data_IF_846155460020
#
_entry.id   IF_846155460020
#
_cell.length_a   1.000
_cell.length_b   1.000
_cell.length_c   1.000
_cell.angle_alpha   90.00
_cell.angle_beta   90.00
_cell.angle_gamma   90.00
#
_symmetry.space_group_name_H-M   'P 1'
#
loop_
_entity.id
_entity.type
_entity.pdbx_description
1 polymer ?
#
# COMPACT_ATOMS: atom_id res chain seq x y z
N UNK A 1 6.36 -4.25 -21.17
CA UNK A 1 6.97 -3.53 -20.04
C UNK A 1 7.49 -4.49 -19.24
N UNK A 2 8.55 -4.63 -18.24
CA UNK A 2 9.15 -5.17 -17.85
C UNK A 2 8.52 -5.04 -16.65
N UNK A 3 8.41 -6.29 -16.06
CA UNK A 3 7.89 -6.09 -14.77
C UNK A 3 9.08 -6.02 -13.43
N UNK A 4 9.06 -4.65 -12.77
CA UNK A 4 9.69 -4.04 -11.78
C UNK A 4 9.56 -4.33 -10.50
N UNK A 5 10.46 -5.35 -9.59
CA UNK A 5 9.90 -5.68 -8.49
C UNK A 5 9.94 -4.61 -7.26
N UNK A 6 8.84 -5.34 -7.05
CA UNK A 6 8.75 -4.17 -5.33
C UNK A 6 9.43 -4.52 -4.52
N UNK A 7 10.09 -3.48 -3.53
CA UNK A 7 10.64 -3.88 -2.19
C UNK A 7 9.52 -3.04 -1.15
N UNK A 8 9.32 -3.14 -0.09
CA UNK A 8 8.78 -2.71 1.18
C UNK A 8 9.42 -2.34 2.34
N UNK A 9 9.92 -1.91 2.45
CA UNK A 9 11.01 -1.36 3.90
C UNK A 9 10.37 -0.65 4.62
N UNK A 10 10.33 -1.59 5.79
CA UNK A 10 9.51 -1.42 6.72
C UNK A 10 10.49 -0.85 8.16
N UNK A 11 10.83 0.27 8.18
CA UNK A 11 11.67 1.11 9.00
C UNK A 11 11.69 1.08 9.84
N UNK A 12 11.01 1.18 10.85
CA UNK A 12 10.47 1.05 12.36
C UNK A 12 9.16 0.13 12.58
N UNK A 13 9.08 -0.04 13.66
CA UNK A 13 7.90 -0.50 14.17
C UNK A 13 7.64 0.43 14.96
N UNK A 14 8.27 1.69 15.39
CA UNK A 14 7.61 2.82 16.46
C UNK A 14 6.71 3.77 15.51
N UNK A 15 5.83 4.05 15.78
CA UNK A 15 4.34 4.56 15.98
C UNK A 15 3.98 5.72 16.77
N UNK A 16 3.21 7.12 16.03
CA UNK A 16 2.62 7.63 17.04
C UNK A 16 1.09 7.77 16.87
N UNK A 17 0.74 6.91 16.10
CA UNK A 17 -0.67 6.59 15.86
C UNK A 17 -1.34 5.18 16.64
N UNK A 18 -2.63 5.02 17.23
CA UNK A 18 -2.77 4.00 17.69
C UNK A 18 -4.11 3.19 17.08
N UNK A 19 -4.00 2.70 15.85
CA UNK A 19 -4.76 2.61 14.73
C UNK A 19 -5.71 1.42 15.40
N UNK A 20 -7.22 1.13 15.45
CA UNK A 20 -7.82 -0.18 15.47
C UNK A 20 -7.48 -1.40 14.69
N UNK A 21 -6.62 -0.87 13.25
CA UNK A 21 -6.61 -1.97 12.69
C UNK A 21 -5.31 -2.28 12.53
N UNK A 22 -4.50 -1.68 13.46
CA UNK A 22 -3.22 -2.55 13.35
C UNK A 22 -2.51 -2.22 14.90
N UNK A 23 -2.04 -3.64 15.39
CA UNK A 23 -1.49 -3.20 16.67
C UNK A 23 -0.16 -3.03 17.03
N UNK A 24 0.39 -2.31 15.73
CA UNK A 24 2.43 -2.35 15.73
C UNK A 24 2.88 -1.43 16.61
N UNK A 25 2.00 -0.34 17.64
CA UNK A 25 2.16 0.62 18.17
C UNK A 25 2.24 0.04 19.45
N UNK A 26 1.82 -1.30 19.74
CA UNK A 26 2.22 -2.04 21.05
C UNK A 26 3.81 -2.94 21.40
N UNK A 27 4.08 -2.53 20.08
CA UNK A 27 5.18 -3.87 19.50
C UNK A 27 6.25 -2.79 18.79
N UNK A 28 6.78 -1.99 19.57
CA UNK A 28 7.61 -0.98 19.18
C UNK A 28 8.50 -1.26 18.89
N UNK A 29 9.82 -0.91 18.12
CA UNK A 29 10.85 -1.50 18.28
C UNK A 29 11.96 -0.39 18.95
N UNK A 30 12.99 -0.56 19.40
CA UNK A 30 14.07 0.59 20.20
C UNK A 30 15.04 0.96 18.82
N UNK A 31 15.26 2.50 18.76
CA UNK A 31 15.76 2.66 17.82
C UNK A 31 17.34 1.95 17.92
N UNK A 32 18.27 1.90 18.52
CA UNK A 32 19.15 0.58 19.07
C UNK A 32 18.64 -0.90 17.79
N UNK A 33 17.68 -1.46 17.87
CA UNK A 33 17.37 -2.36 17.18
C UNK A 33 16.86 -2.33 15.89
N UNK A 34 17.04 -1.20 15.17
CA UNK A 34 16.51 -0.62 13.90
C UNK A 34 17.61 -0.35 12.97
N UNK A 35 17.61 -1.33 11.47
CA UNK A 35 19.17 -1.59 10.98
C UNK A 35 19.51 0.04 10.57
N UNK A 36 21.16 -0.12 10.66
CA UNK A 36 22.07 1.33 9.88
C UNK A 36 20.98 1.01 8.32
N UNK A 37 20.97 2.60 8.36
CA UNK A 37 20.69 3.22 6.40
C UNK A 37 21.42 2.40 5.71
N UNK A 38 22.54 2.03 5.83
CA UNK A 38 23.88 1.96 5.25
C UNK A 38 23.73 0.33 4.72
N UNK A 39 22.85 -0.40 5.34
CA UNK A 39 22.23 -1.95 5.28
C UNK A 39 21.93 -2.01 3.32
N UNK A 40 20.78 -0.78 3.58
CA UNK A 40 20.22 -1.06 2.48
C UNK A 40 20.91 -0.61 0.87
N UNK A 41 22.05 -0.20 1.08
CA UNK A 41 23.26 -0.36 -0.15
C UNK A 41 23.05 -1.49 -0.99
N UNK A 42 23.20 -2.23 -0.32
CA UNK A 42 23.09 -4.25 -0.91
C UNK A 42 22.34 -4.33 -1.41
N UNK A 43 20.96 -3.26 -1.39
CA UNK A 43 19.55 -3.40 -2.85
C UNK A 43 20.15 -2.99 -4.17
N UNK A 44 19.78 -3.98 -4.90
CA UNK A 44 19.90 -3.74 -6.54
C UNK A 44 19.36 -2.58 -7.11
N UNK A 45 19.93 -1.76 -8.11
CA UNK A 45 19.13 -0.43 -8.69
C UNK A 45 18.00 -1.23 -9.50
N UNK A 46 17.07 0.06 -9.49
CA UNK A 46 16.04 -0.48 -10.25
C UNK A 46 14.78 -0.80 -10.00
N UNK A 47 14.76 -1.32 -8.61
CA UNK A 47 13.77 -1.96 -7.56
C UNK A 47 12.64 -0.36 -7.65
N UNK A 48 10.65 -1.06 -7.87
CA UNK A 48 10.64 0.36 -7.12
C UNK A 48 10.23 -0.05 -5.22
N UNK A 49 10.45 0.99 -4.45
CA UNK A 49 11.00 1.06 -3.28
C UNK A 49 9.46 1.77 -2.48
N UNK A 50 9.11 1.06 -1.51
CA UNK A 50 8.29 1.60 -0.62
C UNK A 50 8.82 1.43 0.41
N UNK A 51 9.24 2.86 1.57
CA UNK A 51 9.58 3.38 2.41
C UNK A 51 8.16 3.14 3.20
N UNK A 52 8.05 2.07 4.55
CA UNK A 52 7.23 2.56 5.71
C UNK A 52 7.34 2.17 6.79
N UNK A 53 6.73 1.27 7.73
CA UNK A 53 7.30 0.91 8.81
C UNK A 53 6.27 1.50 10.20
N UNK A 54 5.80 1.36 11.01
CA UNK A 54 5.30 2.25 12.23
C UNK A 54 4.94 3.95 11.95
N UNK A 55 5.75 4.71 11.79
CA UNK A 55 5.86 5.88 11.24
C UNK A 55 7.12 5.84 10.74
N UNK A 56 7.62 5.61 9.38
CA UNK A 56 8.76 6.33 9.34
C UNK A 56 9.61 7.48 9.62
N UNK A 57 8.44 8.43 9.14
CA UNK A 57 9.12 9.86 9.74
C UNK A 57 9.44 10.06 11.47
N UNK A 58 9.59 9.00 11.57
CA UNK A 58 9.68 8.95 13.49
C UNK A 58 11.32 8.95 13.72
N UNK A 59 11.84 8.37 12.52
CA UNK A 59 13.00 7.92 12.36
C UNK A 59 14.07 9.28 11.74
N UNK A 60 15.37 9.26 12.76
CA UNK A 60 15.78 10.62 12.59
C UNK A 60 16.72 10.64 11.29
N UNK A 61 17.11 9.58 11.08
CA UNK A 61 17.81 9.23 10.04
C UNK A 61 17.23 8.96 8.96
N UNK A 62 16.20 9.10 8.65
CA UNK A 62 14.92 8.84 7.74
C UNK A 62 15.26 9.57 6.24
N UNK A 63 16.31 10.95 6.31
CA UNK A 63 16.95 11.26 5.20
C UNK A 63 17.92 10.76 4.55
N UNK A 64 19.19 10.02 5.36
CA UNK A 64 19.85 9.07 5.08
C UNK A 64 19.44 7.50 4.29
N UNK A 65 18.27 7.68 4.82
CA UNK A 65 17.62 6.27 4.16
C UNK A 65 17.06 6.46 2.74
N UNK A 66 16.70 7.91 1.90
CA UNK A 66 16.26 8.45 1.18
C UNK A 66 17.25 8.53 -0.01
N UNK A 67 18.50 9.07 0.29
CA UNK A 67 19.94 9.54 0.21
C UNK A 67 20.00 8.25 -0.30
N UNK A 68 19.93 7.09 -0.10
CA UNK A 68 20.76 6.03 -0.41
C UNK A 68 20.05 5.14 -1.67
N UNK A 69 18.54 5.45 -1.50
CA UNK A 69 17.56 4.57 -2.47
C UNK A 69 17.46 5.00 -3.64
N UNK A 70 17.09 6.85 -3.40
CA UNK A 70 16.51 7.71 -4.11
C UNK A 70 17.31 7.43 -5.45
N UNK A 71 18.63 7.45 -6.07
CA UNK A 71 19.23 7.21 -6.81
C UNK A 71 18.99 5.68 -7.20
N UNK A 72 18.62 4.64 -6.93
CA UNK A 72 18.89 3.11 -7.15
C UNK A 72 17.57 2.91 -7.74
N UNK A 73 16.49 3.88 -6.92
CA UNK A 73 15.35 3.24 -6.76
C UNK A 73 14.24 4.14 -8.59
N UNK A 74 13.67 3.07 -9.32
CA UNK A 74 12.95 3.24 -10.67
C UNK A 74 11.72 4.17 -10.16
N UNK A 75 11.47 3.75 -8.70
CA UNK A 75 10.47 5.17 -7.87
C UNK A 75 10.09 4.83 -6.55
N UNK A 76 11.39 5.46 -5.63
CA UNK A 76 11.02 5.82 -4.30
C UNK A 76 9.64 6.22 -3.79
N UNK A 77 8.84 5.53 -2.66
CA UNK A 77 7.55 5.76 -2.08
C UNK A 77 7.89 6.23 -0.92
N UNK A 78 7.16 7.17 -0.04
CA UNK A 78 7.02 7.15 1.45
C UNK A 78 5.70 6.82 1.66
N UNK A 79 5.01 5.78 2.75
CA UNK A 79 4.19 5.85 3.11
C UNK A 79 4.13 6.60 4.59
N UNK A 80 3.24 7.28 4.96
CA UNK A 80 3.19 7.72 6.01
C UNK A 80 1.58 8.64 6.77
N UNK A 81 1.54 8.39 8.00
CA UNK A 81 0.47 9.10 8.64
C UNK A 81 0.27 10.43 8.65
N UNK A 82 1.52 11.25 7.88
CA UNK A 82 1.19 12.48 7.87
C UNK A 82 1.39 13.71 8.98
N UNK A 83 1.49 13.24 9.80
CA UNK A 83 1.20 13.80 10.98
C UNK A 83 2.93 14.76 11.66
N UNK A 84 4.26 14.55 10.88
CA UNK A 84 5.34 14.92 10.68
C UNK A 84 5.33 15.90 9.68
N UNK A 85 3.96 17.07 9.47
CA UNK A 85 4.57 17.70 8.29
C UNK A 85 6.09 18.15 7.47
N UNK A 86 7.28 19.10 8.67
CA UNK A 86 7.86 19.64 8.24
C UNK A 86 8.61 18.56 7.91
N UNK A 87 8.84 17.63 8.33
CA UNK A 87 9.88 16.53 7.93
C UNK A 87 9.89 15.72 6.50
N UNK A 88 8.35 15.51 6.39
CA UNK A 88 7.83 15.06 4.98
C UNK A 88 7.95 16.16 3.79
N UNK A 89 7.66 17.51 4.00
CA UNK A 89 7.66 18.63 2.96
C UNK A 89 9.40 18.47 2.90
N UNK A 90 10.31 18.47 3.81
CA UNK A 90 11.63 18.45 3.33
C UNK A 90 12.26 17.40 2.64
N UNK A 91 11.63 16.42 2.50
CA UNK A 91 11.80 14.93 1.87
C UNK A 91 11.34 15.53 0.55
N UNK A 92 9.91 15.77 0.29
CA UNK A 92 9.78 16.04 -0.56
C UNK A 92 10.68 17.10 -1.71
N UNK A 93 11.13 18.21 -0.83
CA UNK A 93 11.63 19.08 -1.62
C UNK A 93 12.99 18.78 -2.01
N UNK A 94 13.61 18.08 -1.01
CA UNK A 94 15.18 17.27 -1.50
C UNK A 94 14.81 16.09 -2.52
N UNK A 95 13.78 15.57 -2.63
CA UNK A 95 13.83 13.96 -3.63
C UNK A 95 12.53 14.38 -4.24
N UNK A 96 12.56 15.48 -5.11
CA UNK A 96 11.40 15.88 -5.71
C UNK A 96 10.59 14.48 -7.03
N UNK A 97 11.09 13.75 -7.04
CA UNK A 97 10.72 12.15 -7.67
C UNK A 97 10.45 11.21 -6.92
N UNK A 98 9.52 11.26 -6.26
CA UNK A 98 9.05 10.03 -5.24
C UNK A 98 7.82 10.00 -5.22
N UNK A 99 7.18 9.27 -4.66
CA UNK A 99 6.04 9.15 -4.33
C UNK A 99 5.39 9.52 -3.18
N UNK A 100 4.61 9.99 -2.67
CA UNK A 100 4.10 10.23 -1.35
C UNK A 100 2.58 9.70 -0.70
N UNK A 101 2.31 8.72 -0.34
CA UNK A 101 1.02 8.03 0.40
C UNK A 101 0.70 8.91 1.90
N UNK A 102 -0.20 9.77 1.87
CA UNK A 102 -0.30 10.49 3.09
C UNK A 102 -1.69 9.74 3.75
N UNK A 103 -1.70 8.61 4.91
CA UNK A 103 -2.55 7.63 4.99
C UNK A 103 -4.03 8.22 5.91
N UNK A 104 -5.19 7.95 5.81
CA UNK A 104 -6.54 8.70 6.25
C UNK A 104 -7.89 7.20 5.86
N UNK A 105 -8.27 7.70 7.11
CA UNK A 105 -9.31 6.02 6.81
C UNK A 105 -10.68 6.59 6.78
N UNK A 106 -10.98 8.16 6.40
CA UNK A 106 -12.22 8.49 6.24
C UNK A 106 -12.30 9.93 6.61
N UNK A 107 -13.49 10.88 6.46
CA UNK A 107 -13.63 11.84 7.04
C UNK A 107 -13.27 12.40 8.64
N UNK A 108 -13.18 13.40 9.07
CA UNK A 108 -12.11 13.90 10.06
C UNK A 108 -12.86 12.42 11.33
N UNK A 109 -14.10 12.63 11.51
CA UNK A 109 -14.30 11.49 12.41
C UNK A 109 -13.85 10.29 12.77
N UNK A 110 -14.49 9.95 12.06
CA UNK A 110 -14.17 8.28 11.25
C UNK A 110 -12.08 8.21 11.24
N UNK A 111 -12.05 9.15 10.69
CA UNK A 111 -10.23 8.59 10.74
C UNK A 111 -9.69 8.73 11.83
N UNK A 112 -10.14 9.91 12.67
CA UNK A 112 -9.59 10.17 14.20
C UNK A 112 -9.96 8.77 15.17
N UNK A 113 -11.09 8.70 14.97
CA UNK A 113 -11.40 6.86 15.56
C UNK A 113 -10.87 5.78 15.63
N UNK A 114 -10.64 5.65 14.04
CA UNK A 114 -10.05 4.33 13.51
C UNK A 114 -8.39 4.50 13.97
N UNK A 115 -7.87 6.08 13.71
CA UNK A 115 -5.86 5.75 13.87
C UNK A 115 -5.52 6.34 14.97
N UNK A 116 -6.68 6.71 15.89
CA UNK A 116 -6.30 6.53 17.47
C UNK A 116 -5.37 7.90 17.47
N UNK A 117 -5.64 9.18 16.68
CA UNK A 117 -4.84 10.16 16.69
C UNK A 117 -6.05 11.74 16.28
N UNK A 118 -5.61 12.23 17.62
CA UNK A 118 -6.29 13.35 17.66
C UNK A 118 -6.06 14.97 16.34
N UNK A 119 -6.87 15.02 15.85
CA UNK A 119 -6.96 15.97 14.80
C UNK A 119 -6.19 15.20 13.46
N UNK A 120 -5.98 13.88 13.87
CA UNK A 120 -5.34 12.97 12.84
C UNK A 120 -5.60 13.62 10.97
N UNK A 121 -6.97 13.47 11.15
CA UNK A 121 -7.38 14.18 9.52
C UNK A 121 -6.79 15.78 8.99
N UNK A 122 -7.04 16.59 10.02
CA UNK A 122 -6.69 18.14 9.56
C UNK A 122 -5.05 17.70 9.97
N UNK A 123 -4.51 17.27 10.24
CA UNK A 123 -2.93 16.95 10.36
C UNK A 123 -2.07 16.04 8.77
N UNK A 124 -3.04 15.44 8.47
CA UNK A 124 -2.72 14.81 7.42
C UNK A 124 -3.52 16.02 5.98
N UNK A 125 -4.34 16.65 5.70
CA UNK A 125 -4.73 17.44 5.26
C UNK A 125 -3.84 18.43 5.20
N UNK A 126 -3.13 18.94 6.05
CA UNK A 126 -2.27 20.32 6.24
C UNK A 126 -1.37 19.76 5.26
N UNK A 127 -0.72 18.78 5.64
CA UNK A 127 0.54 17.95 5.37
C UNK A 127 0.19 17.66 3.78
N UNK A 128 -1.20 17.47 3.11
CA UNK A 128 -1.27 17.24 1.62
C UNK A 128 -1.37 18.83 1.10
N UNK A 129 -1.88 19.96 1.45
CA UNK A 129 -1.59 21.46 1.30
C UNK A 129 -0.38 21.79 0.86
N UNK A 130 0.83 21.66 2.20
CA UNK A 130 1.67 21.64 2.22
C UNK A 130 2.47 21.14 1.06
N UNK A 131 2.13 19.61 1.11
CA UNK A 131 3.04 19.50 -0.04
C UNK A 131 2.65 19.46 -1.86
N UNK A 132 1.21 19.88 -1.79
CA UNK A 132 1.52 20.76 -3.27
C UNK A 132 2.37 21.70 -3.76
N UNK A 133 2.59 22.54 -2.43
CA UNK A 133 3.39 23.44 -3.02
C UNK A 133 4.85 23.22 -2.88
N UNK A 134 5.04 21.74 -2.86
CA UNK A 134 6.50 21.53 -3.31
C UNK A 134 6.60 20.88 -4.58
N UNK A 135 8.04 21.03 -5.36
CA UNK A 135 8.25 20.00 -6.65
C UNK A 135 7.34 18.89 -6.85
N UNK A 136 7.39 18.19 -5.60
CA UNK A 136 7.00 16.56 -5.51
C UNK A 136 5.38 16.24 -5.91
N UNK A 137 5.01 16.28 -6.89
CA UNK A 137 3.93 16.01 -7.82
C UNK A 137 2.84 14.63 -7.34
N UNK A 138 4.03 13.65 -7.03
CA UNK A 138 3.23 12.43 -7.15
C UNK A 138 2.66 12.24 -5.49
N UNK A 139 1.65 13.04 -5.61
CA UNK A 139 1.17 12.64 -4.15
C UNK A 139 0.01 12.51 -3.85
N UNK A 140 -0.64 11.98 -2.72
CA UNK A 140 -2.03 11.22 -2.81
C UNK A 140 -2.29 10.83 -1.55
N UNK A 141 -3.70 10.62 -0.96
CA UNK A 141 -3.85 9.88 0.28
C UNK A 141 -4.20 8.36 -0.36
N UNK A 142 -4.26 7.71 1.10
CA UNK A 142 -4.08 6.44 0.74
C UNK A 142 -4.95 5.92 2.16
N UNK A 143 -5.83 5.26 1.98
CA UNK A 143 -7.29 4.52 2.84
C UNK A 143 -7.02 2.90 2.81
N UNK A 144 -7.55 2.37 3.93
CA UNK A 144 -7.35 1.21 4.05
C UNK A 144 -9.14 0.63 4.21
N UNK A 145 -9.55 -0.07 3.25
CA UNK A 145 -11.00 -0.40 3.25
C UNK A 145 -11.61 -1.25 4.19
N UNK A 146 -12.54 -0.88 4.73
CA UNK A 146 -12.81 -1.86 5.80
C UNK A 146 -14.44 -1.72 5.93
N UNK A 147 -15.11 -2.57 7.22
CA UNK A 147 -16.58 -2.48 7.15
C UNK A 147 -17.57 -1.44 7.78
N UNK A 148 -16.08 -0.78 8.80
CA UNK A 148 -16.70 0.89 9.62
C UNK A 148 -16.09 1.32 8.76
N UNK A 149 -15.57 1.54 7.87
CA UNK A 149 -14.94 3.16 6.65
C UNK A 149 -16.01 3.28 5.63
N UNK A 150 -16.33 2.42 5.48
CA UNK A 150 -17.06 1.97 3.62
C UNK A 150 -17.97 3.58 2.99
N UNK A 151 -18.44 4.10 4.29
CA UNK A 151 -19.62 5.11 3.72
C UNK A 151 -18.61 6.47 3.77
N UNK A 152 -17.57 6.23 3.91
CA UNK A 152 -16.78 7.87 3.52
C UNK A 152 -15.73 7.83 2.17
N UNK A 153 -15.53 6.48 1.54
CA UNK A 153 -15.50 6.43 0.48
C UNK A 153 -15.26 6.97 -0.82
N UNK A 154 -17.07 7.47 -0.68
CA UNK A 154 -16.85 8.27 -2.30
C UNK A 154 -16.52 10.28 -1.73
N UNK A 155 -16.82 10.42 -0.61
CA UNK A 155 -16.79 11.74 0.00
C UNK A 155 -15.28 12.07 -0.06
N UNK A 156 -14.30 10.50 0.28
CA UNK A 156 -12.79 10.74 0.23
C UNK A 156 -12.23 10.91 -1.19
N UNK A 157 -13.01 10.01 -2.18
CA UNK A 157 -12.72 10.34 -3.38
C UNK A 157 -13.07 11.63 -3.76
N UNK A 158 -14.20 11.68 -3.71
CA UNK A 158 -14.06 13.52 -4.31
C UNK A 158 -13.53 14.77 -3.86
N UNK A 159 -13.28 14.68 -2.59
CA UNK A 159 -12.01 15.50 -1.74
C UNK A 159 -10.95 15.30 -2.36
N UNK A 160 -10.30 14.22 -2.86
CA UNK A 160 -8.52 13.94 -4.00
C UNK A 160 -9.08 14.63 -5.09
N UNK A 161 -10.24 14.15 -5.39
CA UNK A 161 -11.18 15.28 -7.31
C UNK A 161 -10.53 16.34 -6.80
N UNK A 162 -11.00 17.10 -5.90
CA UNK A 162 -11.29 18.83 -6.00
C UNK A 162 -9.61 18.79 -5.11
N UNK A 163 -8.76 18.38 -4.61
CA UNK A 163 -7.71 18.50 -4.79
C UNK A 163 -6.42 18.05 -5.37
N UNK A 164 -6.92 18.04 -6.40
CA UNK A 164 -5.98 17.48 -7.68
C UNK A 164 -5.04 16.52 -6.99
N UNK A 165 -5.16 15.08 -6.37
CA UNK A 165 -4.29 14.49 -6.30
C UNK A 165 -5.11 12.95 -6.20
N UNK A 166 -4.27 12.32 -5.97
CA UNK A 166 -4.05 10.51 -6.09
C UNK A 166 -5.32 10.35 -4.74
N UNK A 167 -5.81 8.90 -4.77
CA UNK A 167 -6.28 7.80 -3.97
C UNK A 167 -5.83 6.65 -4.65
N UNK A 168 -4.84 6.25 -3.39
CA UNK A 168 -4.52 4.94 -3.31
C UNK A 168 -5.40 4.28 -2.11
N UNK A 169 -5.68 2.90 -2.63
CA UNK A 169 -6.86 1.98 -1.25
C UNK A 169 -6.36 0.48 -1.63
N UNK A 170 -6.07 0.16 -0.26
CA UNK A 170 -5.96 -1.64 0.20
C UNK A 170 -7.15 -1.69 0.76
N UNK A 171 -6.92 -3.32 1.10
CA UNK A 171 -8.55 -3.89 1.95
C UNK A 171 -7.67 -4.05 3.44
N UNK A 172 -8.32 -4.15 4.52
CA UNK A 172 -7.82 -4.45 5.79
C UNK A 172 -7.17 -5.81 5.66
N UNK A 173 -5.98 -5.75 6.68
CA UNK A 173 -5.45 -7.38 6.65
C UNK A 173 -4.80 -7.58 8.22
N UNK A 174 -5.20 -9.12 8.50
CA UNK A 174 -4.58 -9.39 9.62
C UNK A 174 -3.36 -10.23 9.04
N UNK A 175 -2.12 -10.25 9.95
CA UNK A 175 -1.48 -10.67 10.13
C UNK A 175 0.08 -10.51 10.67
N UNK A 176 1.22 -11.03 10.94
CA UNK A 176 2.09 -10.78 11.30
C UNK A 176 2.71 -9.66 11.81
N UNK A 177 2.94 -9.08 10.89
CA UNK A 177 3.10 -7.48 10.39
C UNK A 177 2.35 -6.60 11.25
N UNK A 178 0.88 -6.60 10.78
CA UNK A 178 0.18 -5.32 11.87
C UNK A 178 -0.41 -5.74 13.51
N UNK A 179 0.65 -6.93 13.70
CA UNK A 179 0.26 -7.77 14.99
C UNK A 179 -1.11 -7.91 15.16
N UNK A 180 -1.74 -8.27 14.35
CA UNK A 180 -3.61 -8.36 14.41
C UNK A 180 -3.78 -9.94 13.93
N UNK A 181 -5.28 -10.23 14.14
CA UNK A 181 -5.59 -11.82 13.63
C UNK A 181 -7.38 -11.33 13.61
N UNK A 182 -8.19 -10.20 13.91
CA UNK A 182 -9.20 -10.01 14.68
C UNK A 182 -9.93 -8.97 13.50
N UNK A 183 -9.20 -8.01 12.78
CA UNK A 183 -9.81 -7.54 11.57
C UNK A 183 -11.02 -8.15 10.83
N UNK A 184 -12.36 -7.61 10.98
CA UNK A 184 -13.42 -7.86 10.33
C UNK A 184 -13.20 -7.48 8.73
N UNK A 185 -13.19 -8.06 8.25
CA UNK A 185 -13.01 -7.44 6.26
C UNK A 185 -14.46 -7.83 5.94
N UNK A 186 -15.58 -8.94 6.25
CA UNK A 186 -16.37 -8.96 5.29
C UNK A 186 -17.60 -8.32 5.80
N UNK A 187 -18.47 -7.55 5.14
CA UNK A 187 -19.56 -7.01 5.64
C UNK A 187 -21.09 -6.86 3.75
N UNK A 188 -21.80 -7.22 4.49
CA UNK A 188 -23.02 -6.57 2.88
C UNK A 188 -22.99 -5.46 3.01
N UNK A 189 -23.53 -4.99 4.51
CA UNK A 189 -23.69 -3.66 4.24
C UNK A 189 -22.76 -2.50 3.65
N UNK A 190 -21.52 -3.00 3.48
CA UNK A 190 -20.22 -2.46 3.05
C UNK A 190 -20.69 -2.55 1.02
N UNK A 191 -20.94 -3.37 0.64
CA UNK A 191 -20.98 -3.40 -0.67
C UNK A 191 -21.76 -2.53 -1.47
N UNK A 192 -22.69 -2.09 -1.29
CA UNK A 192 -23.70 -0.99 -1.72
C UNK A 192 -22.37 0.37 -1.76
N UNK A 193 -21.61 1.09 -0.88
CA UNK A 193 -21.07 1.77 -1.08
C UNK A 193 -19.81 1.65 -1.65
N UNK A 194 -19.28 0.76 -1.60
CA UNK A 194 -18.35 0.75 -2.07
C UNK A 194 -18.54 0.13 -3.68
N UNK A 195 -19.32 -0.27 -4.16
CA UNK A 195 -20.55 -0.64 -5.39
C UNK A 195 -20.36 1.25 -6.05
N UNK A 196 -20.66 2.20 -5.28
CA UNK A 196 -21.06 3.44 -5.76
C UNK A 196 -19.56 3.62 -5.53
N UNK A 197 -18.51 3.74 -4.57
CA UNK A 197 -16.97 4.24 -4.92
C UNK A 197 -16.26 3.87 -6.19
N UNK A 198 -16.91 2.43 -6.97
CA UNK A 198 -15.93 1.79 -7.70
C UNK A 198 -16.91 2.46 -8.96
N UNK A 199 -18.33 3.08 -8.71
CA UNK A 199 -18.88 3.43 -10.28
C UNK A 199 -18.14 4.98 -10.21
N UNK A 200 -17.70 5.63 -9.49
CA UNK A 200 -17.39 7.04 -9.35
C UNK A 200 -15.98 7.16 -9.45
N UNK A 201 -15.18 5.76 -9.58
CA UNK A 201 -13.74 5.49 -10.59
C UNK A 201 -13.91 5.32 -11.87
N UNK A 202 -14.71 4.92 -12.05
CA UNK A 202 -14.98 4.13 -13.94
C UNK A 202 -15.71 5.76 -14.48
N UNK A 203 -16.26 6.37 -13.60
CA UNK A 203 -16.90 7.75 -13.73
C UNK A 203 -16.22 9.08 -13.73
N UNK A 204 -14.62 8.69 -13.28
CA UNK A 204 -13.84 9.40 -12.53
C UNK A 204 -14.22 10.91 -13.60
N UNK A 205 -14.09 12.14 -13.01
CA UNK A 205 -14.14 13.40 -12.89
C UNK A 205 -13.06 13.97 -12.83
N UNK A 206 -11.67 13.38 -13.16
CA UNK A 206 -10.81 13.89 -13.34
C UNK A 206 -10.60 14.76 -14.66
N UNK A 207 -9.35 15.91 -14.66
CA UNK A 207 -8.87 16.77 -15.37
C UNK A 207 -8.18 16.04 -16.32
N UNK A 208 -7.39 15.30 -16.26
CA UNK A 208 -6.14 14.67 -16.62
C UNK A 208 -6.90 13.40 -17.02
N UNK A 209 -6.02 12.80 -18.33
CA UNK A 209 -7.11 11.81 -19.06
C UNK A 209 -5.51 10.43 -18.43
N UNK A 210 -4.49 11.05 -17.78
CA UNK A 210 -3.65 10.06 -17.44
C UNK A 210 -4.15 9.59 -15.81
N UNK A 211 -4.86 10.25 -15.11
CA UNK A 211 -5.35 10.20 -13.74
C UNK A 211 -6.25 9.36 -14.05
N UNK A 212 -7.18 9.28 -15.14
CA UNK A 212 -8.84 9.07 -15.47
C UNK A 212 -8.29 7.61 -15.20
N UNK A 213 -7.45 7.51 -16.42
CA UNK A 213 -6.54 5.67 -16.80
C UNK A 213 -6.45 5.22 -15.67
N UNK A 214 -5.46 5.54 -14.47
CA UNK A 214 -5.12 5.18 -13.05
C UNK A 214 -6.37 5.38 -12.32
N UNK A 215 -7.39 6.04 -12.08
CA UNK A 215 -8.99 5.93 -11.75
C UNK A 215 -9.60 4.41 -12.32
N UNK A 216 -9.42 4.13 -13.55
CA UNK A 216 -10.01 2.87 -14.16
C UNK A 216 -9.43 1.66 -13.37
N UNK A 217 -8.18 1.87 -13.35
CA UNK A 217 -7.23 0.69 -13.11
C UNK A 217 -7.33 0.36 -11.39
N UNK A 218 -7.76 1.33 -10.94
CA UNK A 218 -8.22 1.57 -9.46
C UNK A 218 -9.91 0.54 -9.27
N UNK A 219 -9.90 1.04 -9.88
CA UNK A 219 -11.90 0.18 -10.26
C UNK A 219 -11.79 -1.34 -10.53
N UNK A 220 -11.01 -1.35 -11.61
CA UNK A 220 -10.62 -2.72 -11.27
C UNK A 220 -9.61 -3.78 -10.55
N UNK A 221 -8.88 -2.97 -9.83
CA UNK A 221 -8.56 -3.41 -8.49
C UNK A 221 -9.12 -3.80 -7.35
N UNK A 222 -10.21 -2.41 -7.16
CA UNK A 222 -11.49 -2.70 -5.92
C UNK A 222 -12.66 -3.71 -6.65
N UNK A 223 -12.28 -4.66 -7.55
CA UNK A 223 -13.24 -5.91 -8.07
C UNK A 223 -12.58 -6.93 -7.02
N UNK A 224 -11.70 -7.42 -6.62
CA UNK A 224 -10.95 -8.02 -5.57
C UNK A 224 -11.19 -7.95 -4.28
N UNK A 225 -11.36 -6.27 -4.06
CA UNK A 225 -11.66 -5.72 -2.51
C UNK A 225 -13.05 -5.99 -2.17
N UNK A 226 -14.13 -5.96 -3.50
CA UNK A 226 -15.36 -6.25 -3.16
C UNK A 226 -15.78 -7.81 -2.85
N UNK A 227 -15.10 -8.28 -4.03
CA UNK A 227 -15.55 -9.93 -3.24
C UNK A 227 -14.73 -10.66 -2.31
N UNK A 228 -13.62 -10.07 -1.96
CA UNK A 228 -13.25 -9.94 -0.38
C UNK A 228 -14.40 -9.48 0.61
N UNK A 229 -15.10 -8.79 0.69
CA UNK A 229 -16.20 -7.83 1.09
C UNK A 229 -17.04 -8.82 1.27
N UNK A 230 -17.46 -9.74 0.09
CA UNK A 230 -18.74 -10.23 -0.35
C UNK A 230 -18.30 -11.34 0.68
N UNK A 231 -17.44 -12.52 0.85
CA UNK A 231 -16.49 -13.36 1.22
C UNK A 231 -17.07 -14.32 -0.09
N UNK A 232 -16.34 -13.88 -0.46
CA UNK A 232 -16.16 -15.34 -2.06
C UNK A 232 -14.78 -15.84 -1.13
N UNK A 233 -14.83 -17.33 -1.68
CA UNK A 233 -13.85 -18.02 -1.62
C UNK A 233 -12.60 -17.28 -2.77
N UNK A 234 -11.04 -18.24 -2.03
CA UNK A 234 -9.99 -17.71 -3.04
C UNK A 234 -9.92 -17.83 -3.91
N UNK A 235 -9.47 -17.53 -4.72
CA UNK A 235 -9.39 -18.33 -6.37
C UNK A 235 -9.64 -16.73 -7.27
N UNK A 236 -10.53 -15.35 -6.94
CA UNK A 236 -10.87 -14.27 -7.90
C UNK A 236 -9.83 -13.67 -8.41
N UNK A 237 -8.63 -13.66 -7.64
CA UNK A 237 -7.55 -13.01 -7.81
C UNK A 237 -6.25 -13.79 -8.14
N UNK A 238 -5.33 -13.01 -8.98
CA UNK A 238 -4.23 -14.10 -9.54
C UNK A 238 -3.48 -14.50 -8.62
N UNK A 239 -2.40 -15.52 -9.43
CA UNK A 239 -1.78 -16.34 -8.16
C UNK A 239 -0.69 -15.22 -7.28
N UNK A 240 -0.51 -15.34 -6.41
CA UNK A 240 0.14 -14.66 -5.62
C UNK A 240 2.24 -14.07 -6.14
N UNK A 241 2.59 -12.71 -6.28
CA UNK A 241 3.37 -12.77 -6.84
C UNK A 241 4.58 -13.01 -5.69
N UNK A 242 4.54 -12.99 -4.42
CA UNK A 242 5.31 -12.68 -3.26
C UNK A 242 6.41 -13.51 -3.66
N UNK A 243 7.65 -13.21 -2.89
CA UNK A 243 8.80 -13.88 -3.30
C UNK A 243 9.69 -13.45 -4.62
N UNK A 244 8.55 -13.36 -5.58
CA UNK A 244 8.70 -13.30 -7.55
C UNK A 244 9.23 -11.66 -7.92
N UNK A 245 7.74 -10.77 -7.40
CA UNK A 245 6.96 -9.58 -7.79
C UNK A 245 7.33 -8.73 -6.45
N UNK A 246 7.76 -9.26 -5.44
CA UNK A 246 7.65 -8.27 -4.09
C UNK A 246 8.61 -9.06 -3.15
N UNK A 247 8.97 -8.35 -2.07
CA UNK A 247 9.63 -8.55 -0.86
C UNK A 247 9.29 -7.61 0.19
N UNK A 248 10.01 -8.07 1.40
CA UNK A 248 9.82 -6.67 2.74
C UNK A 248 10.96 -6.92 3.73
N UNK A 249 11.43 -5.54 3.92
CA UNK A 249 12.19 -5.65 4.76
C UNK A 249 11.88 -5.82 6.21
N UNK A 250 12.31 -5.89 6.92
CA UNK A 250 11.95 -5.70 8.90
C UNK A 250 12.75 -4.64 9.19
N UNK A 251 12.35 -4.03 10.29
CA UNK A 251 13.28 -3.07 11.09
C UNK A 251 14.66 -3.73 11.59
N UNK A 252 14.98 -5.32 11.65
CA UNK A 252 16.04 -5.65 11.75
C UNK A 252 16.68 -6.28 10.52
N UNK A 253 16.78 -5.79 9.84
CA UNK A 253 17.05 -6.41 8.49
C UNK A 253 16.47 -7.87 7.77
N UNK A 254 15.50 -8.39 8.36
CA UNK A 254 15.39 -9.78 7.77
C UNK A 254 14.65 -9.22 6.77
N UNK A 255 14.52 -10.14 5.39
CA UNK A 255 14.11 -10.31 4.50
C UNK A 255 13.06 -11.07 3.93
N UNK A 256 12.00 -10.75 4.01
CA UNK A 256 10.52 -11.90 3.90
C UNK A 256 9.69 -11.44 2.50
N UNK A 257 9.08 -12.79 1.63
CA UNK A 257 8.45 -12.89 0.94
C UNK A 257 7.23 -12.22 0.75
N UNK A 258 6.78 -11.90 2.14
CA UNK A 258 4.93 -11.39 2.51
C UNK A 258 4.95 -10.77 3.70
N UNK A 259 4.29 -9.67 3.81
CA UNK A 259 4.03 -9.48 5.40
C UNK A 259 2.62 -9.46 5.08
N UNK A 260 1.69 -10.27 4.80
CA UNK A 260 0.15 -10.95 4.90
C UNK A 260 0.26 -11.99 5.64
N UNK A 261 1.40 -12.81 5.58
CA UNK A 261 1.21 -14.37 6.33
C UNK A 261 1.08 -14.48 7.70
N UNK A 262 0.69 -15.42 8.00
CA UNK A 262 0.61 -15.74 9.84
C UNK A 262 1.47 -15.30 10.26
N UNK A 263 2.77 -15.96 10.30
CA UNK A 263 4.26 -15.60 10.70
C UNK A 263 4.88 -14.69 9.99
N UNK A 264 5.77 -14.32 9.80
CA UNK A 264 7.17 -13.92 8.89
C UNK A 264 8.09 -15.45 8.68
N UNK A 265 8.43 -15.32 7.26
CA UNK A 265 9.15 -16.13 6.16
C UNK A 265 9.98 -15.77 5.95
N UNK A 266 11.00 -16.02 6.97
CA UNK A 266 12.66 -15.07 6.62
C UNK A 266 13.31 -15.87 6.03
N UNK A 267 13.83 -15.45 4.89
CA UNK A 267 14.87 -16.02 4.01
C UNK A 267 16.37 -15.62 4.00
N UNK A 268 16.83 -14.27 4.42
CA UNK A 268 17.94 -14.58 5.44
C UNK A 268 17.66 -12.87 6.06
N UNK A 269 18.96 -12.31 6.03
CA UNK A 269 19.44 -11.27 7.00
C UNK A 269 20.58 -9.99 6.09
N UNK A 270 19.58 -8.96 5.85
CA UNK A 270 21.05 -7.73 5.29
C UNK A 270 21.67 -7.29 5.30
N UNK A 271 22.09 -7.92 7.03
CA UNK A 271 23.28 -7.74 8.01
C UNK A 271 24.17 -8.51 7.37
N UNK A 272 23.50 -9.30 7.45
CA UNK A 272 24.35 -10.85 7.91
C UNK A 272 24.88 -11.82 6.04
N UNK A 273 24.10 -11.41 4.95
CA UNK A 273 24.07 -11.93 4.40
C UNK A 273 23.95 -10.87 2.62
N UNK A 274 24.46 -11.01 1.64
CA UNK A 274 24.37 -10.41 0.58
C UNK A 274 22.95 -10.47 0.05
N UNK A 275 22.82 -9.82 -1.11
CA UNK A 275 21.45 -9.60 -1.59
C UNK A 275 20.89 -10.88 -2.72
N UNK A 276 22.26 -11.02 -3.11
CA UNK A 276 22.40 -12.51 -4.05
C UNK A 276 22.12 -13.91 -3.33
N UNK A 277 22.78 -13.84 -2.34
CA UNK A 277 22.60 -15.09 -1.28
C UNK A 277 21.09 -15.16 -0.70
N UNK A 278 20.55 -13.97 -0.84
CA UNK A 278 19.21 -13.81 -0.27
C UNK A 278 18.25 -14.60 -1.22
N UNK A 279 18.45 -13.80 -2.41
CA UNK A 279 17.71 -14.58 -3.21
C UNK A 279 18.02 -15.31 -4.48
N UNK A 280 18.97 -16.19 -3.56
CA UNK A 280 19.58 -17.25 -4.79
C UNK A 280 18.37 -18.27 -4.97
N UNK A 281 17.60 -18.50 -6.24
CA UNK A 281 16.37 -19.52 -6.50
C UNK A 281 16.74 -21.09 -6.34
N UNK A 282 18.25 -21.22 -6.06
CA UNK A 282 18.99 -22.99 -5.62
C UNK A 282 18.94 -22.93 -4.42
N UNK A 283 18.50 -22.00 -3.22
CA UNK A 283 18.91 -22.23 -2.31
C UNK A 283 17.49 -23.04 -1.79
N UNK A 284 18.16 -23.82 -0.61
CA UNK A 284 16.95 -24.14 0.18
C UNK A 284 15.80 -23.59 0.40
N UNK A 285 16.04 -22.32 1.60
CA UNK A 285 15.20 -21.69 1.89
C UNK A 285 14.37 -20.45 1.18
N UNK A 286 15.38 -20.60 -0.10
CA UNK A 286 14.16 -19.63 -1.38
C UNK A 286 13.19 -20.66 -1.94
N UNK A 287 13.67 -22.14 -2.30
CA UNK A 287 12.63 -23.16 -2.22
C UNK A 287 11.30 -23.40 -1.56
N UNK A 288 11.57 -23.28 -0.38
CA UNK A 288 11.01 -23.84 1.32
C UNK A 288 9.80 -22.24 0.98
N UNK A 289 10.84 -21.21 1.06
CA UNK A 289 9.58 -20.01 1.12
C UNK A 289 8.96 -20.05 -0.22
N UNK A 290 8.87 -19.89 -1.44
CA UNK A 290 7.90 -20.39 -2.63
C UNK A 290 7.17 -21.49 -2.20
N UNK A 291 7.52 -22.57 -1.81
CA UNK A 291 6.39 -23.78 -1.60
C UNK A 291 5.68 -23.04 -0.52
N UNK A 292 5.58 -22.43 0.27
CA UNK A 292 5.05 -21.53 1.48
C UNK A 292 4.06 -20.89 0.90
N UNK A 293 4.59 -19.61 -0.46
CA UNK A 293 3.86 -19.16 -0.90
C UNK A 293 2.81 -19.66 -1.75
N UNK A 294 3.36 -20.78 -2.59
CA UNK A 294 2.45 -21.66 -3.48
C UNK A 294 1.35 -22.24 -2.75
N UNK A 295 1.36 -22.55 -1.50
CA UNK A 295 0.39 -23.27 -0.58
C UNK A 295 -0.51 -22.61 0.41
N UNK A 296 -0.53 -21.17 0.30
CA UNK A 296 -0.63 -20.08 1.12
C UNK A 296 -2.06 -19.92 0.68
N UNK A 297 -2.95 -20.57 2.03
CA UNK A 297 -4.49 -20.47 1.60
C UNK A 297 -4.99 -19.28 2.17
N UNK A 298 -4.62 -18.18 2.16
CA UNK A 298 -4.91 -16.44 2.91
C UNK A 298 -5.95 -15.92 1.59
N UNK A 299 -6.96 -15.24 1.72
CA UNK A 299 -7.67 -15.06 1.06
C UNK A 299 -7.65 -13.26 0.91
N UNK A 300 -6.30 -12.89 0.67
CA UNK A 300 -5.87 -11.19 0.74
C UNK A 300 -5.86 -11.00 -0.56
N UNK A 301 -5.83 -9.50 -0.20
CA UNK A 301 -6.17 -8.71 -1.60
C UNK A 301 -4.99 -7.55 -1.76
N UNK A 302 -3.72 -7.94 -1.74
CA UNK A 302 -2.20 -7.08 -2.45
C UNK A 302 -2.70 -6.48 -3.60
N UNK A 303 -2.73 -5.12 -3.79
CA UNK A 303 -2.48 -4.65 -4.94
C UNK A 303 -1.12 -4.85 -5.44
N UNK A 304 -0.28 -4.87 -5.06
CA UNK A 304 0.88 -5.96 -5.67
C UNK A 304 1.07 -6.50 -6.33
N UNK A 305 0.32 -7.68 -6.15
CA UNK A 305 -0.17 -8.82 -6.28
C UNK A 305 -0.98 -8.84 -7.88
N UNK A 306 -1.77 -8.04 -7.97
CA UNK A 306 -2.86 -7.33 -8.73
C UNK A 306 -2.30 -6.54 -10.05
N UNK A 307 -1.29 -5.51 -9.22
CA UNK A 307 -0.76 -4.47 -10.09
C UNK A 307 -0.15 -5.20 -11.20
N UNK A 308 0.97 -6.63 -10.34
CA UNK A 308 1.83 -6.97 -11.79
C UNK A 308 1.30 -8.16 -12.82
N UNK A 309 -0.57 -8.55 -12.56
CA UNK A 309 -0.98 -9.32 -12.98
C UNK A 309 -1.71 -8.36 -14.52
N UNK A 310 -2.17 -7.15 -14.11
CA UNK A 310 -2.58 -6.28 -14.94
C UNK A 310 -1.47 -5.84 -15.99
N UNK A 311 -0.33 -5.60 -15.49
CA UNK A 311 0.94 -4.97 -16.22
C UNK A 311 1.37 -6.44 -17.06
N UNK A 312 0.99 -7.69 -16.81
CA UNK A 312 1.25 -8.60 -17.39
C UNK A 312 0.24 -9.07 -18.67
N UNK A 313 -0.98 -8.61 -18.39
CA UNK A 313 -2.49 -9.41 -19.01
C UNK A 313 -3.39 -8.24 -18.57
N UNK A 314 -3.05 -7.03 -19.78
CA UNK A 314 -3.31 -5.72 -19.60
C UNK A 314 -5.03 -5.91 -20.39
N UNK A 315 -5.38 -7.31 -21.36
CA UNK A 315 -6.47 -7.00 -21.87
C UNK A 315 -7.40 -7.63 -20.67
N UNK A 316 -7.59 -7.80 -19.50
CA UNK A 316 -8.46 -8.19 -18.64
C UNK A 316 -8.89 -7.24 -18.07
N UNK A 317 -8.19 -6.30 -17.55
CA UNK A 317 -8.46 -5.39 -16.59
C UNK A 317 -9.34 -4.39 -17.87
N UNK A 318 -8.78 -4.10 -19.08
CA UNK A 318 -9.08 -3.43 -19.99
C UNK A 318 -10.65 -4.20 -20.40
N UNK A 319 -11.05 -5.29 -21.00
CA UNK A 319 -12.53 -5.95 -20.80
C UNK A 319 -13.51 -5.37 -19.79
N UNK A 320 -13.09 -6.05 -18.97
CA UNK A 320 -13.61 -5.52 -17.49
C UNK A 320 -14.50 -4.37 -16.89
N UNK A 321 -13.36 -3.10 -17.49
CA UNK A 321 -13.67 -1.93 -17.32
C UNK A 321 -14.50 -1.30 -18.72
N UNK A 322 -14.35 -1.61 -19.83
CA UNK A 322 -15.16 -1.39 -20.61
C UNK A 322 -16.46 -1.33 -20.41
N UNK A 323 -16.47 -3.01 -20.02
CA UNK A 323 -17.68 -3.52 -19.66
C UNK A 323 -18.29 -2.78 -18.81
N UNK A 324 -17.87 -3.12 -17.64
CA UNK A 324 -18.22 -2.06 -16.43
C UNK A 324 -18.82 -0.31 -16.53
N UNK A 325 -18.03 0.23 -17.69
CA UNK A 325 -18.43 1.74 -17.59
C UNK A 325 -19.45 1.92 -18.46
N UNK A 326 -19.66 1.16 -19.53
CA UNK A 326 -21.30 0.88 -20.06
C UNK A 326 -22.12 0.35 -19.07
N UNK A 327 -22.30 -0.53 -18.01
CA UNK A 327 -22.92 -1.02 -17.09
C UNK A 327 -23.32 0.60 -16.70
N UNK A 328 -22.38 0.91 -16.02
CA UNK A 328 -22.50 2.41 -14.93
C UNK A 328 -23.34 3.32 -15.79
N UNK A 329 -23.39 3.50 -17.40
CA UNK A 329 -23.40 5.04 -17.96
C UNK A 329 -25.38 4.41 -18.41
N UNK A 330 -25.40 3.31 -18.10
CA UNK A 330 -26.83 2.19 -18.59
C UNK A 330 -27.80 2.46 -16.84
N UNK A 331 -26.83 2.92 -16.59
CA UNK A 331 -27.72 2.81 -14.40
C UNK A 331 -27.87 1.67 -13.88
N UNK A 332 -27.15 0.72 -14.82
CA UNK A 332 -26.77 -0.85 -14.43
C UNK A 332 -25.99 -1.29 -12.95
N UNK A 333 -26.22 -1.99 -12.57
CA UNK A 333 -25.44 -2.46 -11.17
C UNK A 333 -23.67 -3.27 -11.57
N UNK A 334 -23.06 -3.04 -11.06
CA UNK A 334 -21.52 -3.31 -12.04
C UNK A 334 -21.40 -5.15 -12.07
N UNK A 335 -20.51 -5.78 -13.16
CA UNK A 335 -20.44 -7.06 -12.95
C UNK A 335 -19.13 -7.20 -12.12
N UNK A 336 -19.06 -8.21 -11.11
CA UNK A 336 -18.09 -8.28 -10.38
C UNK A 336 -17.22 -9.92 -11.18
N UNK A 337 -17.45 -10.58 -11.58
CA UNK A 337 -17.12 -11.86 -11.93
C UNK A 337 -16.01 -11.49 -13.20
#
# INVERSE_FOLDING_TARGET
MKNIVQGSLITTFRCNAKCNMCNIWKHQTKPTEEIDPSYYEKLPAGLRINITGGEATIRQDIDRIFEILYPKSSLLELSTNGYNTEKIVALANKYPNILIRVSVEGLPKINDEKRGLHNGFDHALRTMLELKKTKCKNIGFSVVISPDNYMDLVSLYELCVALDVELGNSAVHNSWYFHKDDNQVESEEALKQHELFVKALLTSKRRRLKDRLKDYGRAYFNRSIHRRLRGDEAGYRPACGALTDFFFIDPWGNVSPCNGSCEEWVLGNIKENSWEEIMDVNSKKYQEALEKVKSCKRNCTFIVTERHDMVRRPWIPIKWIIKNMWRARKGKDLCWD
#
